data_IF_668146307962
#
_entry.id   IF_668146307962
#
_cell.length_a   1.000
_cell.length_b   1.000
_cell.length_c   1.000
_cell.angle_alpha   90.00
_cell.angle_beta   90.00
_cell.angle_gamma   90.00
#
_symmetry.space_group_name_H-M   'P 1'
#
loop_
_entity.id
_entity.type
_entity.pdbx_description
1 polymer ?
#
# COMPACT_ATOMS: atom_id res chain seq x y z
N UNK A 1 3.63 -21.80 28.58
CA UNK A 1 4.59 -22.67 28.74
C UNK A 1 5.20 -21.37 29.13
N UNK A 2 6.17 -21.50 29.99
CA UNK A 2 7.35 -20.23 30.44
C UNK A 2 8.61 -21.02 30.58
N UNK A 3 9.02 -19.82 29.73
CA UNK A 3 10.57 -20.27 29.38
C UNK A 3 11.65 -20.41 30.66
N UNK A 4 11.96 -21.35 31.07
CA UNK A 4 12.86 -20.87 32.01
C UNK A 4 14.39 -20.85 32.14
N UNK A 5 14.72 -20.54 30.74
CA UNK A 5 15.68 -19.92 30.75
C UNK A 5 15.90 -18.04 31.40
N UNK A 6 16.87 -17.51 32.16
CA UNK A 6 16.36 -16.28 33.07
C UNK A 6 16.61 -15.26 31.86
N UNK A 7 17.52 -15.19 30.64
CA UNK A 7 17.95 -13.74 29.90
C UNK A 7 15.97 -13.92 28.99
N UNK A 8 15.36 -15.13 28.87
CA UNK A 8 14.22 -14.84 27.73
C UNK A 8 12.74 -14.94 28.76
N UNK A 9 12.35 -15.59 29.71
CA UNK A 9 11.38 -15.36 30.23
C UNK A 9 9.59 -15.78 29.12
N UNK A 10 9.99 -15.83 28.30
CA UNK A 10 8.91 -15.79 26.91
C UNK A 10 7.98 -17.16 27.38
N UNK A 11 6.66 -16.23 27.82
CA UNK A 11 5.68 -17.08 27.74
C UNK A 11 4.57 -17.49 26.50
N UNK A 12 4.63 -18.80 26.03
CA UNK A 12 3.82 -18.90 24.92
C UNK A 12 2.74 -20.04 25.36
N UNK A 13 1.64 -20.39 24.67
CA UNK A 13 0.79 -20.53 24.52
C UNK A 13 1.17 -22.79 24.22
N UNK A 14 0.80 -23.61 25.23
CA UNK A 14 0.91 -24.81 24.85
C UNK A 14 -0.04 -25.99 24.16
N UNK A 15 -0.50 -25.21 23.73
CA UNK A 15 -1.59 -25.43 22.28
C UNK A 15 -1.06 -25.51 21.31
N UNK A 16 -0.71 -24.18 20.48
CA UNK A 16 -0.89 -23.54 19.56
C UNK A 16 1.00 -23.12 19.36
N UNK A 17 1.51 -23.22 20.47
CA UNK A 17 3.20 -22.49 20.53
C UNK A 17 3.59 -21.17 20.47
N UNK A 18 2.19 -20.21 19.82
CA UNK A 18 2.07 -19.04 20.17
C UNK A 18 2.17 -18.29 21.16
N UNK A 19 3.02 -16.93 20.96
CA UNK A 19 3.27 -16.23 22.42
C UNK A 19 1.71 -16.69 22.68
N UNK A 20 2.10 -16.02 24.51
CA UNK A 20 0.90 -15.90 25.26
C UNK A 20 -0.03 -14.86 25.33
N UNK A 21 -1.24 -15.44 24.70
CA UNK A 21 -2.27 -14.85 23.83
C UNK A 21 -4.15 -14.39 25.09
N UNK A 22 -3.87 -15.33 25.95
CA UNK A 22 -4.93 -15.22 27.18
C UNK A 22 -5.24 -13.02 27.49
N UNK A 23 -6.55 -13.52 26.68
CA UNK A 23 -7.73 -14.37 26.98
C UNK A 23 -8.31 -14.55 25.44
N UNK A 24 -7.38 -14.38 24.17
CA UNK A 24 -8.01 -15.23 23.27
C UNK A 24 -7.43 -16.38 22.98
N UNK A 25 -8.34 -17.31 22.28
CA UNK A 25 -8.28 -18.83 21.67
C UNK A 25 -7.36 -18.66 20.53
N UNK A 26 -6.88 -19.65 20.51
CA UNK A 26 -5.76 -19.65 19.40
C UNK A 26 -5.98 -19.95 18.18
N UNK A 27 -7.05 -20.34 17.96
CA UNK A 27 -7.79 -19.63 16.56
C UNK A 27 -7.92 -18.78 16.38
N UNK A 28 -8.11 -17.47 17.68
CA UNK A 28 -8.60 -15.82 17.61
C UNK A 28 -7.34 -15.23 17.51
N UNK A 29 -5.95 -15.69 17.81
CA UNK A 29 -4.87 -15.14 17.26
C UNK A 29 -4.13 -15.34 15.78
N UNK A 30 -3.58 -14.19 15.22
CA UNK A 30 -2.77 -14.58 13.84
C UNK A 30 -1.60 -15.60 14.27
N UNK A 31 -1.69 -16.49 13.48
CA UNK A 31 -0.26 -16.80 13.32
C UNK A 31 1.36 -16.26 12.82
N UNK A 32 1.96 -16.68 13.10
CA UNK A 32 3.52 -16.05 13.22
C UNK A 32 3.62 -15.84 10.89
N UNK A 33 3.27 -17.27 10.78
CA UNK A 33 3.37 -17.06 9.14
C UNK A 33 1.90 -16.05 8.79
N UNK A 34 1.23 -16.18 9.38
CA UNK A 34 -0.07 -15.11 8.91
C UNK A 34 0.83 -13.62 8.58
N UNK A 35 1.32 -13.45 10.30
CA UNK A 35 2.18 -12.14 10.71
C UNK A 35 2.96 -11.58 9.56
N UNK A 36 4.16 -12.28 9.02
CA UNK A 36 5.08 -12.68 8.81
C UNK A 36 4.50 -11.35 6.79
N UNK A 37 3.61 -12.58 6.54
CA UNK A 37 2.80 -12.19 4.81
C UNK A 37 2.26 -10.90 5.10
N UNK A 38 1.18 -10.93 5.83
CA UNK A 38 0.67 -9.48 5.80
C UNK A 38 1.46 -8.69 5.85
N UNK A 39 2.58 -8.34 7.13
CA UNK A 39 3.82 -7.23 7.05
C UNK A 39 4.45 -7.05 5.92
N UNK A 40 4.75 -8.29 5.15
CA UNK A 40 5.67 -8.10 4.04
C UNK A 40 4.65 -7.13 3.12
N UNK A 41 3.62 -7.74 3.02
CA UNK A 41 2.20 -7.13 1.80
C UNK A 41 2.66 -5.66 2.45
N UNK A 42 1.62 -5.12 3.66
CA UNK A 42 1.36 -3.83 4.26
C UNK A 42 2.57 -3.15 3.36
N UNK A 43 4.27 -3.29 3.84
CA UNK A 43 5.25 -2.71 3.53
C UNK A 43 5.63 -2.52 2.25
N UNK A 44 4.97 -3.18 1.20
CA UNK A 44 5.02 -2.95 -0.49
C UNK A 44 3.90 -2.17 -0.77
N UNK A 45 2.27 -2.43 -0.07
CA UNK A 45 1.76 -1.42 -0.70
C UNK A 45 2.03 -0.02 0.28
N UNK A 46 2.00 0.26 1.18
CA UNK A 46 2.52 1.35 1.67
C UNK A 46 3.61 1.92 0.80
N UNK A 47 5.04 1.57 0.44
CA UNK A 47 5.98 1.94 -0.63
C UNK A 47 5.44 2.66 -1.65
N UNK A 48 3.97 1.87 -2.28
CA UNK A 48 3.42 2.06 -3.61
C UNK A 48 3.53 3.72 -3.83
N UNK A 49 3.01 4.25 -2.54
CA UNK A 49 2.61 5.53 -2.50
C UNK A 49 3.50 6.73 -2.07
N UNK A 50 4.40 5.93 -1.92
CA UNK A 50 5.90 7.16 -1.65
C UNK A 50 6.72 7.40 -2.90
N UNK A 51 6.76 8.64 -2.73
CA UNK A 51 7.95 9.10 -3.94
C UNK A 51 9.47 9.28 -3.54
N UNK A 52 10.43 9.24 -4.17
CA UNK A 52 11.49 9.18 -4.14
C UNK A 52 12.34 10.51 -5.31
N UNK A 53 12.89 11.43 -4.03
CA UNK A 53 13.90 12.36 -5.25
C UNK A 53 14.55 11.51 -6.43
N UNK A 54 14.68 11.52 -7.75
CA UNK A 54 15.37 11.19 -8.59
C UNK A 54 16.60 11.27 -8.41
N UNK A 55 16.99 12.71 -8.09
CA UNK A 55 18.57 13.18 -7.58
C UNK A 55 19.14 12.69 -6.13
N UNK A 56 18.13 13.20 -5.65
CA UNK A 56 18.89 13.00 -3.66
C UNK A 56 18.53 11.78 -3.11
N UNK A 57 17.71 11.27 -3.44
CA UNK A 57 16.93 9.69 -3.11
C UNK A 57 15.60 10.21 -1.66
N UNK A 58 15.74 11.67 -1.57
CA UNK A 58 15.03 12.08 -0.57
C UNK A 58 13.54 11.36 -0.67
N UNK A 59 13.31 10.46 0.20
CA UNK A 59 11.44 10.32 0.10
C UNK A 59 10.28 11.10 1.12
N UNK A 60 9.07 11.58 0.06
CA UNK A 60 8.44 12.14 0.24
C UNK A 60 6.96 11.44 -0.73
N UNK A 61 5.78 12.06 0.13
CA UNK A 61 3.82 11.92 -0.33
C UNK A 61 3.82 13.25 -0.79
N UNK A 62 2.47 13.27 -1.14
CA UNK A 62 1.68 14.74 -1.18
C UNK A 62 0.01 13.97 -0.85
N UNK A 63 -0.35 14.64 0.19
CA UNK A 63 -1.98 14.90 0.36
C UNK A 63 -2.27 15.39 -0.57
N UNK A 64 -2.62 16.56 -1.16
CA UNK A 64 -3.04 17.49 -2.09
C UNK A 64 -2.38 18.63 -2.58
N UNK A 65 -2.87 19.12 -4.23
CA UNK A 65 -1.91 20.07 -4.35
C UNK A 65 -1.42 19.65 -5.61
N UNK A 66 -0.16 20.34 -6.18
CA UNK A 66 0.08 20.50 -7.30
C UNK A 66 0.87 19.27 -7.53
N UNK A 67 0.93 18.55 -8.45
CA UNK A 67 1.52 17.40 -9.31
C UNK A 67 3.08 17.66 -9.42
N UNK A 68 3.52 19.18 -9.60
CA UNK A 68 5.02 19.89 -9.94
C UNK A 68 5.68 19.59 -8.33
N UNK A 69 6.35 18.34 -7.72
CA UNK A 69 6.99 18.19 -6.93
C UNK A 69 8.52 19.20 -7.07
N UNK A 70 9.10 19.97 -5.69
CA UNK A 70 10.21 20.08 -5.92
C UNK A 70 10.81 19.83 -4.40
N UNK A 71 11.98 19.05 -4.71
CA UNK A 71 12.62 18.98 -3.39
C UNK A 71 13.54 20.27 -2.88
N UNK A 72 13.78 19.23 -1.68
CA UNK A 72 14.60 20.65 -0.89
C UNK A 72 16.45 20.68 -1.20
N UNK A 73 16.54 19.61 -2.16
CA UNK A 73 17.95 20.08 -2.96
C UNK A 73 17.26 20.25 -4.40
N UNK A 74 16.60 21.04 -4.50
CA UNK A 74 16.10 21.93 -5.96
C UNK A 74 15.80 21.54 -6.85
N UNK A 75 16.04 20.06 -6.60
CA UNK A 75 15.23 18.94 -8.39
C UNK A 75 13.99 19.28 -8.26
N UNK A 76 13.24 19.12 -9.68
CA UNK A 76 11.73 19.35 -9.96
C UNK A 76 11.43 17.86 -10.37
N UNK A 77 10.38 17.42 -10.13
CA UNK A 77 9.59 15.95 -10.73
C UNK A 77 8.44 16.23 -10.69
N UNK A 78 7.52 15.35 -11.51
CA UNK A 78 6.30 15.40 -11.70
C UNK A 78 5.65 14.39 -10.55
N UNK A 79 4.90 14.28 -9.85
CA UNK A 79 4.34 13.37 -8.87
C UNK A 79 4.02 12.03 -9.21
N UNK A 80 3.23 12.26 -10.58
CA UNK A 80 2.39 11.19 -11.43
C UNK A 80 3.62 9.95 -12.08
N UNK A 81 4.05 11.00 -12.59
CA UNK A 81 5.16 9.86 -13.92
C UNK A 81 6.98 9.43 -13.22
N UNK A 82 6.63 10.23 -12.05
CA UNK A 82 8.10 10.21 -11.50
C UNK A 82 8.94 10.96 -12.03
N UNK A 83 9.07 11.62 -13.20
CA UNK A 83 10.31 11.79 -14.33
C UNK A 83 10.54 13.26 -13.58
N UNK A 84 11.81 13.38 -13.61
CA UNK A 84 11.91 14.92 -13.90
C UNK A 84 11.87 16.35 -14.66
N UNK A 85 11.32 17.39 -14.39
CA UNK A 85 10.79 18.05 -14.72
C UNK A 85 11.40 19.56 -15.06
N UNK A 86 11.41 20.51 -15.63
CA UNK A 86 11.95 21.83 -15.72
C UNK A 86 10.91 22.87 -15.08
N UNK A 87 9.69 22.60 -15.49
CA UNK A 87 8.49 23.18 -15.18
C UNK A 87 7.25 22.78 -16.03
N UNK A 88 6.18 23.91 -15.66
CA UNK A 88 5.30 23.45 -16.09
C UNK A 88 4.33 22.90 -17.49
N UNK A 89 5.10 23.06 -18.48
CA UNK A 89 5.07 22.55 -19.60
C UNK A 89 4.67 20.74 -19.56
N UNK A 90 5.44 20.32 -18.98
CA UNK A 90 5.09 18.87 -18.93
C UNK A 90 3.65 18.77 -18.49
N UNK A 91 2.75 19.53 -17.54
CA UNK A 91 1.28 19.13 -17.49
C UNK A 91 0.43 19.70 -18.55
N UNK A 92 0.78 20.67 -19.27
CA UNK A 92 0.32 20.92 -20.59
C UNK A 92 0.05 20.27 -21.63
N UNK A 93 1.18 19.99 -22.06
CA UNK A 93 1.01 18.97 -22.92
C UNK A 93 0.65 17.40 -22.88
N UNK A 94 0.60 16.63 -21.67
CA UNK A 94 0.25 15.70 -20.92
C UNK A 94 -0.79 15.38 -20.02
N UNK A 95 -2.11 14.69 -21.13
CA UNK A 95 -3.16 14.52 -20.81
C UNK A 95 -2.97 12.94 -19.28
N UNK A 96 -2.26 12.75 -19.43
CA UNK A 96 -1.94 11.84 -17.82
C UNK A 96 -1.57 12.50 -16.96
N UNK A 97 -0.79 13.71 -16.68
CA UNK A 97 -0.13 14.25 -16.19
C UNK A 97 -0.10 16.01 -16.27
N UNK A 98 -2.12 15.87 -15.35
CA UNK A 98 -2.43 17.20 -15.39
C UNK A 98 -1.94 17.79 -14.04
N UNK A 99 -1.57 19.24 -13.89
CA UNK A 99 -0.92 19.33 -13.37
C UNK A 99 -1.83 19.86 -11.92
N UNK A 100 -3.19 19.56 -11.87
CA UNK A 100 -4.22 19.47 -10.74
C UNK A 100 -5.04 18.21 -10.82
N UNK A 101 -4.36 17.12 -11.60
CA UNK A 101 -5.03 16.10 -11.61
C UNK A 101 -5.23 15.30 -10.16
N UNK A 102 -6.26 14.74 -9.92
CA UNK A 102 -6.54 14.18 -8.62
C UNK A 102 -5.70 12.77 -8.60
N UNK A 103 -4.76 12.48 -7.39
CA UNK A 103 -4.40 11.58 -7.95
C UNK A 103 -5.00 10.16 -6.86
N UNK A 104 -6.17 10.32 -6.36
CA UNK A 104 -6.87 9.12 -5.56
C UNK A 104 -6.95 7.96 -5.87
N UNK A 105 -7.39 8.44 -7.73
CA UNK A 105 -7.49 7.08 -8.40
C UNK A 105 -5.69 6.51 -8.68
N UNK A 106 -5.33 7.31 -9.44
CA UNK A 106 -3.71 6.62 -8.98
C UNK A 106 -3.13 6.26 -7.99
N UNK A 107 -3.37 6.43 -6.79
CA UNK A 107 -2.94 5.99 -5.38
C UNK A 107 -3.64 4.36 -5.31
N UNK A 108 -4.61 4.71 -5.53
CA UNK A 108 -5.15 2.99 -5.23
C UNK A 108 -5.49 1.94 -6.23
N UNK A 109 -4.88 2.29 -7.66
CA UNK A 109 -4.21 1.38 -8.77
C UNK A 109 -3.07 1.13 -8.31
N UNK A 110 -1.90 1.96 -7.71
CA UNK A 110 -1.01 1.76 -7.75
C UNK A 110 -0.39 0.45 -6.44
N UNK A 111 -1.33 0.86 -5.21
CA UNK A 111 -1.59 0.45 -4.08
C UNK A 111 -1.92 -1.41 -4.39
N UNK A 112 -2.81 -1.32 -5.05
CA UNK A 112 -3.57 -2.37 -5.37
C UNK A 112 -3.09 -3.43 -6.14
N UNK A 113 -2.06 -2.87 -7.32
CA UNK A 113 -0.96 -3.71 -7.94
C UNK A 113 0.14 -4.16 -6.54
N UNK A 114 0.63 -3.17 -5.86
CA UNK A 114 1.61 -3.45 -5.05
C UNK A 114 1.02 -4.89 -4.54
N UNK A 115 -0.38 -4.64 -3.72
CA UNK A 115 -0.68 -5.82 -3.26
C UNK A 115 -0.31 -6.94 -4.10
N UNK A 116 -0.98 -7.28 -5.11
CA UNK A 116 -0.85 -8.44 -5.81
C UNK A 116 0.60 -8.97 -6.33
N UNK A 117 1.38 -8.02 -6.65
CA UNK A 117 2.59 -7.98 -6.73
C UNK A 117 3.65 -8.93 -5.43
N UNK A 118 3.12 -8.36 -4.33
CA UNK A 118 3.76 -8.55 -3.29
C UNK A 118 3.11 -10.12 -2.60
N UNK A 119 1.98 -9.92 -2.44
CA UNK A 119 1.67 -11.41 -2.33
C UNK A 119 1.84 -12.86 -3.36
N UNK A 120 2.20 -12.20 -4.56
CA UNK A 120 2.96 -13.27 -5.63
C UNK A 120 4.01 -13.57 -5.49
N UNK A 121 5.07 -12.27 -5.41
CA UNK A 121 6.49 -12.61 -4.73
C UNK A 121 6.83 -12.86 -3.13
N UNK A 122 5.72 -13.06 -2.31
CA UNK A 122 5.54 -14.01 -1.10
C UNK A 122 5.40 -15.61 -1.01
N UNK A 123 4.36 -15.89 -2.30
CA UNK A 123 3.87 -16.84 -2.37
C UNK A 123 5.10 -17.97 -3.28
N UNK A 124 5.91 -17.03 -4.04
CA UNK A 124 7.08 -17.29 -4.94
C UNK A 124 8.07 -17.36 -4.06
N UNK A 125 8.82 -17.21 -2.91
CA UNK A 125 9.41 -17.30 -1.99
C UNK A 125 8.97 -18.75 -0.78
N UNK A 126 7.99 -18.58 -0.73
CA UNK A 126 7.36 -18.98 0.00
C UNK A 126 6.25 -19.82 0.32
N UNK A 127 5.94 -20.87 -1.41
CA UNK A 127 5.68 -21.92 -1.51
C UNK A 127 4.04 -22.86 -0.43
N UNK A 128 4.66 -22.62 0.78
CA UNK A 128 3.79 -22.93 1.59
C UNK A 128 2.61 -22.49 1.99
N UNK A 129 2.44 -20.89 1.81
CA UNK A 129 1.69 -19.56 1.92
C UNK A 129 0.90 -19.62 0.81
N UNK A 130 0.90 -20.72 0.24
CA UNK A 130 -0.16 -20.81 -1.20
C UNK A 130 -1.89 -20.76 -1.11
N UNK A 131 -1.64 -21.57 -0.02
CA UNK A 131 -3.22 -21.59 0.75
C UNK A 131 -3.24 -21.14 2.21
N UNK A 132 -1.93 -19.95 2.49
CA UNK A 132 -2.73 -19.41 3.97
C UNK A 132 -3.71 -18.43 3.10
N UNK A 133 -4.70 -18.32 4.64
CA UNK A 133 -5.93 -17.51 4.38
C UNK A 133 -5.23 -15.94 5.39
N UNK A 134 -4.80 -14.90 5.62
CA UNK A 134 -4.94 -14.03 6.18
C UNK A 134 -6.07 -13.71 7.00
N UNK A 135 -5.55 -13.62 8.29
CA UNK A 135 -7.06 -13.43 9.21
C UNK A 135 -7.16 -11.76 9.39
N UNK A 136 -6.66 -11.04 8.58
CA UNK A 136 -6.01 -9.32 8.68
C UNK A 136 -5.66 -9.07 7.10
N UNK A 137 -6.47 -9.50 6.07
CA UNK A 137 -6.18 -8.82 4.98
C UNK A 137 -5.77 -7.63 4.32
N UNK A 138 -4.58 -6.83 3.69
CA UNK A 138 -5.18 -5.40 3.70
C UNK A 138 -5.79 -4.80 2.42
N UNK A 139 -6.39 -6.01 1.95
CA UNK A 139 -6.89 -5.45 0.60
C UNK A 139 -8.40 -5.31 1.00
N UNK A 140 -8.64 -5.64 2.27
CA UNK A 140 -10.12 -5.18 2.38
C UNK A 140 -9.61 -3.60 2.85
N UNK A 141 -8.79 -3.03 3.54
CA UNK A 141 -8.83 -1.48 3.49
C UNK A 141 -8.95 -1.05 2.23
N UNK A 142 -8.07 -1.60 1.12
CA UNK A 142 -7.97 -0.34 -0.05
C UNK A 142 -8.73 -1.08 -1.43
N UNK A 143 -10.33 -1.86 -0.79
CA UNK A 143 -11.31 -1.84 -1.27
C UNK A 143 -12.40 -1.29 -0.50
N UNK A 144 -12.01 -0.77 0.53
CA UNK A 144 -12.87 0.18 1.25
C UNK A 144 -13.15 1.58 0.74
N UNK A 145 -11.51 2.22 0.43
CA UNK A 145 -11.39 3.35 -0.09
C UNK A 145 -11.57 3.55 -1.92
N UNK A 146 -12.53 2.67 -2.23
CA UNK A 146 -12.94 2.71 -3.49
C UNK A 146 -13.68 3.63 -3.96
N UNK A 147 -13.56 4.95 -4.41
CA UNK A 147 -14.31 6.34 -4.80
C UNK A 147 -15.76 5.32 -5.52
N UNK A 148 -17.13 5.49 -4.68
CA UNK A 148 -18.12 4.99 -5.53
C UNK A 148 -18.09 5.72 -7.15
N UNK A 149 -18.51 4.92 -7.88
CA UNK A 149 -18.21 5.25 -9.49
C UNK A 149 -19.52 6.17 -9.34
N UNK A 150 -19.32 7.55 -9.66
CA UNK A 150 -20.43 8.31 -10.29
C UNK A 150 -20.70 8.20 -11.22
N UNK A 151 -22.01 7.51 -11.67
CA UNK A 151 -22.75 6.75 -12.97
C UNK A 151 -23.24 8.67 -13.24
N UNK A 152 -22.41 8.42 -14.41
CA UNK A 152 -22.51 9.71 -15.42
C UNK A 152 -24.05 9.82 -15.84
N UNK A 153 -24.82 10.54 -15.09
CA UNK A 153 -26.08 10.67 -15.84
C UNK A 153 -26.28 10.99 -16.83
N UNK A 154 -27.08 10.10 -17.90
CA UNK A 154 -27.54 9.91 -19.13
C UNK A 154 -28.13 11.07 -19.49
N UNK A 155 -27.73 12.28 -19.71
CA UNK A 155 -28.41 13.58 -20.62
C UNK A 155 -29.13 12.86 -21.54
N UNK A 156 -30.41 13.20 -21.62
CA UNK A 156 -31.44 13.09 -22.17
C UNK A 156 -31.25 13.72 -23.45
N UNK A 157 -31.31 14.00 -24.42
CA UNK A 157 -31.57 14.96 -25.87
C UNK A 157 -32.96 14.47 -25.79
N UNK A 158 -33.92 15.83 -25.39
CA UNK A 158 -35.15 16.34 -25.93
C UNK A 158 -34.78 17.04 -27.11
N UNK A 159 -35.42 16.41 -28.41
CA UNK A 159 -35.43 16.74 -29.52
C UNK A 159 -36.69 17.86 -29.74
N UNK A 160 -36.90 18.93 -29.11
CA UNK A 160 -37.89 19.72 -30.21
C UNK A 160 -37.70 20.19 -31.61
#
# INVERSE_FOLDING_TARGET
>A
FRCLNQECLKETCRTCGEPNHIPLRCDEVEKKDELDMRTFIENRVSEAMIRVCYKCKQRFYKLEGCNKMTCACGASMCYICRQPITGYEHFNNNNKCGATLDVVQLHQEEMNSAYEEAKQAYIERHPEASDLVLKYDPQQHLNANKPMRTQKAKRGRHRH
#
